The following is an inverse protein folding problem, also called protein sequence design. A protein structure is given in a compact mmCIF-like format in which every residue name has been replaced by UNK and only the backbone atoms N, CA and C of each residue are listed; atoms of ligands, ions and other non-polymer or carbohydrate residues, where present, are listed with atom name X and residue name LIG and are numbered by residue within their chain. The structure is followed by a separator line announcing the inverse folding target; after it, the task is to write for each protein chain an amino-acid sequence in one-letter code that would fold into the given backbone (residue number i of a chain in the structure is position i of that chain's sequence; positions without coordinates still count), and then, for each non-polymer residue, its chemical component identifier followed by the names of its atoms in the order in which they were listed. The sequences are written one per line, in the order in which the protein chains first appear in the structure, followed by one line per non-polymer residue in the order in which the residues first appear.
data_IF_896404330256
#
_entry.id   IF_896404330256
#
_cell.length_a   1.000
_cell.length_b   1.000
_cell.length_c   1.000
_cell.angle_alpha   90.00
_cell.angle_beta   90.00
_cell.angle_gamma   90.00
#
_symmetry.space_group_name_H-M   'P 1'
#
loop_
_entity.id
_entity.type
_entity.pdbx_description
1 polymer ?
#
# COMPACT_ATOMS: atom_id res chain seq x y z
N UNK A 1 19.93 47.16 -12.06
CA UNK A 1 18.81 48.48 -12.20
C UNK A 1 18.87 48.94 -13.51
N UNK A 2 17.34 49.20 -13.91
CA UNK A 2 16.84 49.73 -15.05
C UNK A 2 16.39 48.87 -16.13
N UNK A 3 15.30 48.94 -16.27
CA UNK A 3 14.26 47.69 -17.00
C UNK A 3 14.03 48.21 -18.33
N UNK A 4 14.29 47.25 -19.40
CA UNK A 4 12.76 47.34 -20.91
C UNK A 4 12.88 45.78 -21.21
N UNK A 5 12.25 45.15 -21.18
CA UNK A 5 10.62 45.03 -21.96
C UNK A 5 11.02 43.70 -23.01
N UNK A 6 10.18 42.81 -23.02
CA UNK A 6 9.76 41.79 -24.14
C UNK A 6 7.97 42.09 -23.50
N UNK A 7 7.18 42.73 -24.76
CA UNK A 7 5.68 42.80 -24.97
C UNK A 7 5.73 41.38 -25.16
N UNK A 8 4.92 40.54 -24.08
CA UNK A 8 3.62 39.48 -24.70
C UNK A 8 2.58 40.25 -25.49
N UNK A 9 2.24 40.06 -26.43
CA UNK A 9 1.37 40.34 -27.48
C UNK A 9 0.21 40.83 -26.63
N UNK A 10 -0.32 41.52 -26.29
CA UNK A 10 -1.91 41.65 -25.80
C UNK A 10 -2.70 40.70 -26.64
N UNK A 11 -3.60 40.11 -25.58
CA UNK A 11 -4.59 38.61 -25.86
C UNK A 11 -6.02 40.03 -26.20
N UNK A 12 -5.98 41.01 -27.05
CA UNK A 12 -7.55 41.93 -27.15
C UNK A 12 -7.62 41.44 -28.40
N UNK A 13 -7.42 40.98 -29.63
CA UNK A 13 -7.79 40.67 -30.73
C UNK A 13 -7.63 38.94 -31.36
N UNK A 14 -7.48 38.14 -30.52
CA UNK A 14 -8.01 36.45 -30.84
C UNK A 14 -9.36 36.91 -31.65
N UNK A 15 -9.37 36.67 -32.97
CA UNK A 15 -11.09 36.49 -33.39
C UNK A 15 -11.48 34.72 -33.35
N UNK A 16 -12.89 34.57 -33.60
CA UNK A 16 -13.23 33.22 -33.19
C UNK A 16 -12.49 32.61 -34.09
N UNK A 17 -12.08 32.53 -35.14
CA UNK A 17 -11.33 31.64 -36.25
C UNK A 17 -10.10 31.33 -35.40
N UNK A 18 -9.31 31.88 -34.90
CA UNK A 18 -7.64 31.53 -34.54
C UNK A 18 -8.22 30.68 -33.29
N UNK A 19 -9.53 30.76 -32.39
CA UNK A 19 -9.84 29.99 -31.00
C UNK A 19 -10.06 28.47 -31.68
N UNK A 20 -11.29 28.76 -32.77
CA UNK A 20 -11.16 27.50 -33.49
C UNK A 20 -9.83 26.45 -33.89
N UNK A 21 -9.13 27.44 -34.44
CA UNK A 21 -7.83 26.70 -35.06
C UNK A 21 -6.91 26.38 -33.92
N UNK A 22 -6.92 27.10 -32.79
CA UNK A 22 -6.19 26.43 -31.60
C UNK A 22 -7.15 24.84 -31.16
N UNK A 23 -8.26 25.16 -31.21
CA UNK A 23 -8.71 23.68 -30.48
C UNK A 23 -9.02 22.46 -31.89
N UNK A 24 -9.08 22.68 -32.61
CA UNK A 24 -8.54 21.50 -33.79
C UNK A 24 -7.34 21.21 -33.69
N UNK A 25 -6.34 21.92 -33.47
CA UNK A 25 -4.79 21.84 -33.35
C UNK A 25 -4.60 21.03 -31.94
N UNK A 26 -5.51 21.30 -30.69
CA UNK A 26 -5.28 20.64 -29.56
C UNK A 26 -6.26 19.31 -30.12
N UNK A 27 -7.33 19.31 -30.68
CA UNK A 27 -7.91 17.99 -30.79
C UNK A 27 -7.02 16.89 -31.49
N UNK A 28 -6.31 17.77 -32.67
CA UNK A 28 -5.36 17.04 -33.45
C UNK A 28 -3.74 16.57 -32.39
N UNK A 29 -3.62 17.29 -31.34
CA UNK A 29 -2.98 16.98 -30.41
C UNK A 29 -2.61 16.05 -29.68
N UNK A 30 -4.66 15.46 -29.38
CA UNK A 30 -5.12 14.39 -28.71
C UNK A 30 -5.09 13.22 -29.19
N UNK A 31 -5.31 13.35 -30.74
CA UNK A 31 -5.70 11.89 -31.62
C UNK A 31 -3.81 11.60 -31.68
N UNK A 32 -3.24 12.40 -31.78
CA UNK A 32 -1.81 11.99 -32.09
C UNK A 32 -1.15 11.15 -31.16
N UNK A 33 -1.73 11.99 -29.74
CA UNK A 33 -0.95 10.93 -28.77
C UNK A 33 -1.78 9.67 -28.23
N UNK A 34 -3.16 10.05 -28.00
CA UNK A 34 -4.12 8.88 -28.20
C UNK A 34 -3.02 7.82 -29.25
N UNK A 35 -3.18 7.90 -30.79
CA UNK A 35 -2.44 6.91 -31.67
C UNK A 35 -1.14 6.47 -31.15
N UNK A 36 -0.20 7.46 -30.55
CA UNK A 36 1.47 7.02 -30.27
C UNK A 36 0.97 5.86 -28.95
N UNK A 37 0.26 6.23 -28.12
CA UNK A 37 -0.02 5.22 -27.08
C UNK A 37 -0.42 3.85 -27.24
N UNK A 38 -1.47 4.38 -28.37
CA UNK A 38 -1.67 2.46 -28.77
C UNK A 38 -0.59 2.14 -29.75
N UNK A 39 0.31 2.62 -30.31
CA UNK A 39 1.39 1.81 -31.06
C UNK A 39 2.10 1.19 -29.97
N UNK A 40 2.66 2.25 -29.07
CA UNK A 40 3.74 2.47 -27.88
C UNK A 40 2.94 0.49 -27.05
N UNK A 41 1.91 0.67 -26.93
CA UNK A 41 1.20 -0.70 -26.40
C UNK A 41 1.02 -2.15 -27.46
N UNK A 42 0.86 -1.86 -28.35
CA UNK A 42 0.80 -2.67 -29.19
C UNK A 42 2.64 -3.11 -29.58
N UNK A 43 3.58 -2.53 -29.59
CA UNK A 43 5.02 -2.92 -29.18
C UNK A 43 5.09 -3.23 -28.54
N UNK A 44 4.80 -3.09 -26.98
CA UNK A 44 4.85 -3.59 -26.06
C UNK A 44 4.52 -4.87 -25.70
N UNK A 45 3.38 -5.18 -26.11
CA UNK A 45 2.76 -6.79 -26.12
C UNK A 45 3.34 -7.56 -27.62
N UNK A 46 4.06 -6.61 -28.58
CA UNK A 46 4.15 -7.94 -29.70
C UNK A 46 6.09 -8.26 -29.02
N UNK A 47 6.82 -7.00 -28.26
CA UNK A 47 8.05 -7.49 -27.49
C UNK A 47 7.48 -8.49 -26.26
N UNK A 48 6.38 -8.99 -25.47
CA UNK A 48 6.12 -9.56 -24.22
C UNK A 48 6.00 -10.71 -25.40
N UNK A 49 5.32 -10.93 -26.10
CA UNK A 49 4.65 -11.96 -26.52
C UNK A 49 6.26 -12.92 -27.94
N UNK A 50 6.99 -11.89 -28.55
CA UNK A 50 8.63 -12.78 -28.45
C UNK A 50 9.07 -13.20 -27.85
N UNK A 51 9.18 -12.70 -26.66
CA UNK A 51 10.40 -13.15 -25.47
C UNK A 51 9.50 -14.32 -24.83
N UNK A 52 7.89 -14.14 -25.12
CA UNK A 52 7.91 -15.93 -24.24
C UNK A 52 8.04 -16.53 -25.57
N UNK A 53 8.14 -16.92 -26.71
CA UNK A 53 8.19 -17.92 -27.60
C UNK A 53 9.60 -18.03 -27.80
N UNK A 54 10.53 -16.87 -27.29
CA UNK A 54 11.93 -16.96 -27.23
C UNK A 54 12.51 -18.27 -25.85
N UNK A 55 11.15 -17.71 -24.92
CA UNK A 55 11.57 -18.53 -23.16
C UNK A 55 11.54 -20.03 -23.55
N UNK A 56 10.10 -20.53 -24.36
CA UNK A 56 9.37 -21.39 -24.34
C UNK A 56 10.16 -22.23 -25.13
N UNK A 57 11.31 -21.95 -26.51
CA UNK A 57 12.22 -22.21 -27.31
C UNK A 57 13.34 -22.56 -26.50
N UNK A 58 14.01 -21.74 -25.50
CA UNK A 58 15.01 -22.61 -25.02
C UNK A 58 15.11 -23.67 -23.68
N UNK A 59 13.57 -23.54 -23.19
CA UNK A 59 12.98 -24.42 -22.43
C UNK A 59 12.82 -25.29 -23.14
N UNK A 60 12.47 -26.08 -24.65
CA UNK A 60 12.32 -27.13 -25.28
C UNK A 60 13.48 -27.62 -25.82
N UNK A 61 14.66 -26.50 -25.82
CA UNK A 61 15.90 -26.98 -26.65
C UNK A 61 16.84 -27.63 -24.94
N UNK A 62 16.49 -26.51 -23.74
CA UNK A 62 17.48 -27.15 -22.33
C UNK A 62 16.37 -28.73 -22.11
N UNK A 63 15.48 -29.43 -22.43
CA UNK A 63 14.68 -30.47 -22.46
C UNK A 63 15.30 -31.53 -23.27
N UNK A 64 15.54 -31.19 -24.79
CA UNK A 64 16.19 -32.00 -25.81
C UNK A 64 17.90 -32.38 -25.10
N UNK A 65 18.67 -31.37 -24.29
CA UNK A 65 19.62 -31.73 -24.52
C UNK A 65 20.14 -32.33 -23.30
N UNK A 66 19.05 -32.57 -22.24
CA UNK A 66 18.57 -33.54 -21.13
C UNK A 66 18.22 -34.69 -21.46
N UNK A 67 17.40 -34.78 -22.58
CA UNK A 67 16.91 -36.24 -22.83
C UNK A 67 18.37 -36.55 -23.43
N UNK A 68 18.82 -35.54 -24.10
CA UNK A 68 20.06 -36.73 -24.84
C UNK A 68 21.95 -36.77 -24.05
N UNK A 69 21.41 -35.91 -23.34
CA UNK A 69 22.44 -36.65 -21.95
C UNK A 69 22.06 -37.61 -21.27
N UNK A 70 20.91 -38.05 -21.58
CA UNK A 70 20.52 -39.49 -20.65
C UNK A 70 20.72 -40.44 -21.80
N UNK A 71 20.32 -40.16 -22.99
CA UNK A 71 20.76 -41.19 -24.07
C UNK A 71 22.09 -41.70 -24.00
N UNK A 72 22.90 -40.25 -23.96
CA UNK A 72 24.40 -40.69 -23.99
C UNK A 72 24.92 -41.70 -22.42
N UNK A 73 24.59 -41.35 -21.51
CA UNK A 73 24.59 -41.73 -20.51
C UNK A 73 24.76 -42.90 -20.06
N UNK A 74 23.04 -43.28 -20.80
CA UNK A 74 22.38 -44.68 -21.06
C UNK A 74 23.72 -45.96 -22.11
N UNK A 75 23.89 -45.32 -22.84
CA UNK A 75 24.86 -45.57 -24.29
C UNK A 75 26.45 -45.82 -23.75
N UNK A 76 26.99 -45.08 -22.77
CA UNK A 76 28.26 -45.20 -21.42
C UNK A 76 28.28 -46.44 -20.88
N UNK A 77 27.40 -46.83 -20.52
CA UNK A 77 26.23 -47.28 -19.15
C UNK A 77 26.28 -48.80 -20.24
N UNK A 78 25.93 -49.07 -21.31
CA UNK A 78 25.63 -50.43 -22.36
C UNK A 78 27.10 -50.76 -22.58
N UNK A 79 27.87 -49.81 -23.01
CA UNK A 79 29.41 -49.92 -23.50
C UNK A 79 30.50 -50.25 -22.69
N UNK A 80 30.12 -50.02 -21.15
CA UNK A 80 30.88 -50.39 -20.18
C UNK A 80 30.57 -51.78 -19.86
N UNK A 81 29.08 -52.20 -19.92
CA UNK A 81 28.90 -53.53 -19.72
C UNK A 81 29.20 -54.62 -20.43
N UNK A 82 29.19 -54.21 -21.54
CA UNK A 82 29.62 -55.04 -22.59
C UNK A 82 31.46 -55.30 -23.10
N UNK A 83 32.29 -54.34 -22.47
CA UNK A 83 33.83 -54.19 -22.08
C UNK A 83 34.27 -54.77 -21.11
N UNK A 84 33.15 -54.64 -19.67
CA UNK A 84 33.54 -55.48 -18.53
C UNK A 84 33.28 -57.18 -19.02
N UNK A 85 32.07 -57.37 -19.61
CA UNK A 85 31.36 -58.48 -20.26
C UNK A 85 33.09 -59.22 -21.27
N UNK A 86 33.67 -58.82 -22.01
CA UNK A 86 34.43 -58.88 -23.10
C UNK A 86 35.71 -59.35 -22.08
N UNK A 87 36.36 -58.97 -21.20
CA UNK A 87 37.35 -58.17 -20.43
C UNK A 87 37.46 -59.53 -18.74
N UNK A 88 36.62 -59.82 -18.86
CA UNK A 88 36.06 -60.95 -17.62
C UNK A 88 36.24 -59.99 -16.64
N UNK A 89 36.51 -58.68 -15.89
CA UNK A 89 36.42 -58.34 -15.10
C UNK A 89 34.90 -57.77 -14.73
N UNK A 90 34.56 -58.38 -13.77
CA UNK A 90 33.30 -58.04 -12.90
C UNK A 90 33.33 -56.31 -12.18
N UNK A 91 32.58 -55.75 -13.01
CA UNK A 91 32.26 -54.32 -12.80
C UNK A 91 31.29 -53.99 -12.25
N UNK A 92 30.55 -53.89 -11.34
CA UNK A 92 29.62 -53.43 -10.45
C UNK A 92 29.33 -51.91 -10.76
N UNK A 93 28.33 -51.96 -11.59
CA UNK A 93 27.46 -50.88 -12.01
C UNK A 93 26.47 -50.40 -10.93
N UNK A 94 26.17 -49.12 -10.63
CA UNK A 94 24.82 -49.25 -10.19
C UNK A 94 23.71 -49.42 -11.18
N UNK A 95 22.85 -50.24 -10.95
CA UNK A 95 21.83 -50.23 -11.92
C UNK A 95 20.64 -49.30 -12.20
N UNK A 96 20.70 -48.61 -13.56
CA UNK A 96 19.48 -47.29 -13.71
C UNK A 96 18.09 -48.35 -13.79
N UNK A 97 17.06 -47.84 -12.74
CA UNK A 97 15.98 -48.52 -12.39
C UNK A 97 15.42 -48.90 -13.91
N UNK A 98 15.00 -49.53 -14.40
CA UNK A 98 14.00 -50.56 -15.32
C UNK A 98 12.89 -50.57 -14.67
N UNK A 99 11.63 -49.85 -14.94
CA UNK A 99 10.25 -50.48 -14.84
C UNK A 99 9.85 -51.66 -14.92
N UNK A 100 9.97 -52.63 -14.23
CA UNK A 100 9.19 -53.68 -14.89
C UNK A 100 9.21 -54.92 -13.24
N UNK A 101 7.83 -54.55 -12.32
CA UNK A 101 7.16 -55.97 -11.81
C UNK A 101 7.40 -56.74 -10.62
N UNK A 102 7.02 -56.65 -9.63
CA UNK A 102 6.56 -57.86 -8.48
C UNK A 102 7.88 -58.44 -8.41
N UNK A 103 8.81 -58.85 -7.56
CA UNK A 103 9.34 -59.42 -6.20
C UNK A 103 9.77 -58.77 -5.12
N UNK A 104 9.37 -59.31 -3.88
CA UNK A 104 9.45 -59.16 -2.45
C UNK A 104 10.11 -57.38 -1.93
N UNK A 105 8.67 -56.32 -1.80
CA UNK A 105 9.60 -55.26 -1.24
C UNK A 105 10.21 -55.51 0.09
N UNK A 106 10.27 -56.72 0.85
CA UNK A 106 11.19 -56.35 2.18
C UNK A 106 12.79 -56.70 2.04
N UNK A 107 13.28 -57.15 1.41
CA UNK A 107 15.04 -57.81 1.24
C UNK A 107 15.21 -56.46 0.68
N UNK A 108 15.13 -55.66 -0.24
CA UNK A 108 15.73 -54.03 -0.44
C UNK A 108 15.39 -53.52 0.61
N UNK A 109 14.34 -53.25 1.34
CA UNK A 109 14.05 -52.12 2.65
C UNK A 109 15.35 -52.63 3.46
N UNK A 110 15.62 -53.76 4.03
CA UNK A 110 15.94 -54.02 4.83
C UNK A 110 17.59 -54.47 4.43
N UNK A 111 17.90 -54.69 3.06
CA UNK A 111 19.30 -54.22 2.53
C UNK A 111 19.41 -52.57 2.52
N UNK A 112 18.68 -52.07 1.68
CA UNK A 112 19.45 -50.42 2.06
C UNK A 112 19.23 -50.10 3.67
N UNK A 113 18.45 -50.48 4.83
CA UNK A 113 18.35 -50.04 6.00
C UNK A 113 20.07 -50.64 6.78
N UNK A 114 20.11 -51.48 5.94
CA UNK A 114 21.92 -52.16 6.46
C UNK A 114 23.43 -51.37 6.16
N UNK A 115 22.98 -51.04 4.62
CA UNK A 115 23.57 -50.40 4.67
C UNK A 115 23.64 -48.64 4.84
N UNK A 116 22.28 -48.14 5.57
CA UNK A 116 22.27 -46.86 6.08
C UNK A 116 22.82 -46.96 7.99
N UNK A 117 22.91 -48.25 7.86
CA UNK A 117 23.28 -48.65 9.29
C UNK A 117 24.54 -48.52 9.76
N UNK A 118 26.12 -48.23 8.89
CA UNK A 118 26.89 -47.92 8.75
C UNK A 118 27.33 -46.03 9.42
N UNK A 119 27.72 -46.12 10.65
CA UNK A 119 27.45 -44.65 11.58
C UNK A 119 28.41 -43.23 10.48
N UNK A 120 27.73 -42.82 10.27
CA UNK A 120 27.89 -41.35 9.88
C UNK A 120 27.35 -39.90 11.06
N UNK A 121 27.79 -39.03 11.34
CA UNK A 121 27.16 -38.29 12.72
C UNK A 121 26.33 -37.57 12.51
N UNK A 122 24.82 -38.46 11.76
CA UNK A 122 23.91 -37.34 11.28
C UNK A 122 22.87 -36.93 12.50
N UNK A 123 23.13 -37.27 13.84
CA UNK A 123 22.71 -36.90 15.20
C UNK A 123 23.72 -35.36 15.37
N UNK A 124 24.61 -35.40 15.05
CA UNK A 124 25.51 -34.21 15.71
C UNK A 124 25.39 -33.34 14.36
N UNK A 125 24.94 -33.56 12.96
CA UNK A 125 24.71 -32.79 12.21
C UNK A 125 23.50 -31.93 12.60
N UNK A 126 22.08 -32.85 12.77
CA UNK A 126 20.95 -32.55 13.17
C UNK A 126 21.01 -31.51 13.87
N UNK A 127 21.85 -31.58 15.40
CA UNK A 127 22.26 -30.80 16.36
C UNK A 127 22.51 -29.41 15.93
N UNK A 128 23.37 -29.24 15.22
CA UNK A 128 23.97 -28.23 14.53
C UNK A 128 23.40 -27.45 13.73
N UNK A 129 21.88 -28.42 13.11
CA UNK A 129 21.38 -27.58 12.52
C UNK A 129 19.82 -26.52 13.22
N UNK A 130 19.82 -27.82 14.30
CA UNK A 130 19.00 -27.26 15.47
C UNK A 130 19.38 -26.25 16.27
N UNK A 131 20.95 -25.62 16.47
CA UNK A 131 21.81 -24.80 16.57
C UNK A 131 21.74 -23.10 16.05
N UNK A 132 21.63 -23.63 14.86
CA UNK A 132 21.72 -22.71 13.40
C UNK A 132 20.17 -22.27 13.69
N UNK A 133 19.27 -22.89 13.47
CA UNK A 133 17.92 -22.75 13.31
C UNK A 133 17.53 -21.90 14.64
N UNK A 134 18.15 -22.41 15.98
CA UNK A 134 17.60 -21.68 17.18
C UNK A 134 18.24 -19.87 17.17
N UNK A 135 19.41 -20.09 16.53
CA UNK A 135 19.88 -18.81 15.94
C UNK A 135 18.93 -17.87 15.29
N UNK A 136 19.06 -18.50 14.48
CA UNK A 136 17.94 -17.86 13.38
C UNK A 136 16.66 -17.46 13.99
N UNK A 137 15.95 -17.98 15.07
CA UNK A 137 14.89 -17.72 15.37
C UNK A 137 14.75 -16.42 16.16
N UNK A 138 15.85 -16.87 17.70
CA UNK A 138 16.38 -15.90 18.18
C UNK A 138 16.46 -14.83 17.46
N UNK A 139 17.36 -14.39 16.57
CA UNK A 139 17.39 -12.87 15.63
C UNK A 139 16.32 -12.50 15.14
N UNK A 140 15.56 -13.63 14.92
CA UNK A 140 14.27 -12.87 13.63
C UNK A 140 13.09 -12.35 14.83
N UNK A 141 12.85 -13.24 15.81
CA UNK A 141 12.09 -13.04 17.06
C UNK A 141 12.22 -11.68 17.48
N UNK A 142 14.02 -11.03 17.68
CA UNK A 142 14.48 -9.64 18.46
C UNK A 142 14.06 -8.53 17.53
N UNK A 143 14.57 -9.16 16.30
CA UNK A 143 13.82 -8.30 15.12
C UNK A 143 12.30 -7.61 14.53
N UNK A 144 12.20 -8.73 15.23
CA UNK A 144 10.40 -8.41 15.44
C UNK A 144 9.76 -8.53 16.48
N UNK A 145 10.05 -8.15 17.14
CA UNK A 145 10.00 -7.84 18.57
C UNK A 145 10.27 -5.93 18.84
N UNK A 146 10.71 -5.35 17.60
CA UNK A 146 11.18 -3.83 17.82
C UNK A 146 9.88 -3.26 17.63
N UNK A 147 10.00 -2.56 18.82
CA UNK A 147 8.50 -1.67 18.60
C UNK A 147 8.68 0.13 18.68
N UNK A 148 7.82 0.50 18.40
CA UNK A 148 7.55 1.68 18.25
C UNK A 148 7.39 2.75 19.53
N UNK A 149 8.44 3.45 19.44
CA UNK A 149 8.09 4.50 21.05
C UNK A 149 7.62 5.23 20.60
N UNK A 150 6.49 5.60 21.92
CA UNK A 150 5.37 6.38 21.94
C UNK A 150 5.73 7.61 21.41
N UNK A 151 7.13 8.53 21.17
CA UNK A 151 7.69 9.94 20.61
C UNK A 151 7.38 9.47 19.40
N UNK A 152 7.73 8.44 18.79
CA UNK A 152 7.51 8.19 17.39
C UNK A 152 6.51 8.15 16.34
N UNK A 153 4.92 8.18 17.25
CA UNK A 153 3.79 8.11 16.82
C UNK A 153 3.77 9.65 16.97
N UNK A 154 3.77 10.62 17.04
CA UNK A 154 3.92 11.75 17.36
C UNK A 154 3.31 12.49 16.05
N UNK A 155 4.24 12.34 15.18
CA UNK A 155 4.64 13.01 13.38
C UNK A 155 3.10 12.42 13.22
N UNK A 156 2.96 10.96 13.02
CA UNK A 156 1.55 10.83 12.55
C UNK A 156 0.33 11.75 13.30
N UNK A 157 0.35 12.03 14.21
CA UNK A 157 -0.68 12.42 15.28
C UNK A 157 -0.44 14.06 14.76
N UNK A 158 0.82 14.52 14.57
CA UNK A 158 0.83 16.08 14.43
C UNK A 158 0.13 16.05 12.71
N UNK A 159 0.66 14.83 12.00
CA UNK A 159 0.27 15.57 10.64
C UNK A 159 -1.22 15.47 10.28
N UNK A 160 -1.85 14.32 11.58
CA UNK A 160 -3.46 13.85 11.06
C UNK A 160 -4.30 15.23 11.35
N UNK A 161 -3.92 15.94 12.87
CA UNK A 161 -4.34 17.01 13.39
C UNK A 161 -4.46 18.25 12.48
N UNK A 162 -3.00 18.89 12.04
CA UNK A 162 -2.64 19.45 10.83
C UNK A 162 -3.72 19.25 9.31
N UNK A 163 -4.28 18.28 9.02
CA UNK A 163 -5.18 18.03 8.15
C UNK A 163 -6.64 18.78 8.60
N UNK A 164 -6.68 18.03 9.81
CA UNK A 164 -8.41 18.37 10.67
C UNK A 164 -8.44 20.19 10.39
N UNK A 165 -6.97 20.28 11.32
CA UNK A 165 -7.57 22.01 11.12
C UNK A 165 -7.14 22.56 10.05
N UNK A 166 -6.67 22.14 8.94
CA UNK A 166 -6.70 22.61 7.61
C UNK A 166 -8.24 22.71 6.95
N UNK A 167 -8.47 21.88 7.01
CA UNK A 167 -10.17 21.84 6.35
C UNK A 167 -10.73 22.16 7.29
N UNK A 168 -11.07 22.75 8.55
CA UNK A 168 -11.29 24.13 9.33
C UNK A 168 -11.13 24.89 8.48
N UNK A 169 -10.17 25.51 8.10
CA UNK A 169 -9.46 26.50 7.50
C UNK A 169 -10.17 26.84 6.26
N UNK A 170 -10.04 26.37 5.12
CA UNK A 170 -10.91 25.32 3.80
C UNK A 170 -12.19 25.98 3.99
N UNK A 171 -12.82 25.67 5.30
CA UNK A 171 -14.06 25.84 5.57
C UNK A 171 -14.60 27.46 5.59
N UNK A 172 -13.13 28.35 6.53
CA UNK A 172 -13.25 29.72 6.73
C UNK A 172 -13.33 30.27 5.32
N UNK A 173 -12.52 29.69 4.67
CA UNK A 173 -12.10 30.35 3.25
C UNK A 173 -13.19 30.03 2.21
N UNK A 174 -14.14 29.21 2.29
CA UNK A 174 -15.68 29.34 1.55
C UNK A 174 -15.82 29.62 1.86
N UNK A 175 -16.52 30.17 3.21
CA UNK A 175 -17.46 31.30 3.85
C UNK A 175 -16.88 32.66 3.70
N UNK A 176 -16.08 32.85 3.42
CA UNK A 176 -15.24 34.53 2.88
C UNK A 176 -15.63 34.32 1.28
N UNK A 177 -15.04 33.29 0.51
CA UNK A 177 -15.44 33.33 -0.63
C UNK A 177 -16.68 33.24 -0.95
N UNK A 178 -17.89 33.01 -0.42
CA UNK A 178 -19.18 33.34 -0.88
C UNK A 178 -19.74 34.59 0.13
N UNK A 179 -19.24 35.46 0.84
CA UNK A 179 -19.32 36.74 1.34
C UNK A 179 -19.00 37.46 -0.05
N UNK A 180 -17.52 37.30 -0.40
CA UNK A 180 -17.12 38.37 -1.35
C UNK A 180 -17.94 38.06 -2.51
N UNK A 181 -18.12 37.28 -3.09
CA UNK A 181 -19.19 37.17 -4.34
C UNK A 181 -20.29 37.70 -4.51
N UNK A 182 -20.97 38.21 -3.01
CA UNK A 182 -22.36 38.70 -2.69
C UNK A 182 -22.14 39.74 -2.52
N UNK A 183 -21.19 40.56 -2.22
CA UNK A 183 -20.88 41.79 -1.80
C UNK A 183 -20.87 42.41 -0.63
N UNK A 184 -20.30 41.40 0.50
CA UNK A 184 -20.09 41.52 1.66
C UNK A 184 -18.76 40.83 2.36
N UNK A 185 -17.49 41.40 1.85
CA UNK A 185 -15.89 40.99 1.87
C UNK A 185 -15.76 41.48 3.16
N UNK A 186 -14.93 40.08 3.82
CA UNK A 186 -14.78 40.06 5.08
C UNK A 186 -13.05 40.88 5.28
N UNK A 187 -12.89 41.45 5.95
CA UNK A 187 -11.45 42.79 6.05
C UNK A 187 -10.30 41.61 6.55
N UNK A 188 -9.23 41.95 6.15
CA UNK A 188 -7.88 41.23 6.08
C UNK A 188 -7.55 41.53 7.32
N UNK A 189 -7.09 41.08 8.39
CA UNK A 189 -5.95 41.56 9.82
C UNK A 189 -4.84 42.39 9.42
N UNK A 190 -4.32 42.43 10.80
CA UNK A 190 -3.26 43.71 10.50
C UNK A 190 -2.26 43.10 9.61
N UNK A 191 -2.12 41.58 9.22
CA UNK A 191 -0.94 41.15 8.14
C UNK A 191 -1.16 41.11 6.92
N UNK A 192 -2.40 42.24 6.36
CA UNK A 192 -3.09 41.71 5.53
C UNK A 192 -3.48 40.68 4.74
N UNK A 193 -3.73 39.84 5.44
CA UNK A 193 -4.71 38.10 5.09
C UNK A 193 -5.57 38.18 5.47
N UNK A 194 -6.48 36.92 4.85
CA UNK A 194 -7.39 36.60 5.51
C UNK A 194 -7.69 35.72 6.60
N UNK A 195 -8.85 35.62 7.32
CA UNK A 195 -8.81 34.78 8.28
C UNK A 195 -8.45 33.72 8.28
N UNK A 196 -8.95 32.95 7.41
CA UNK A 196 -8.85 31.52 6.98
C UNK A 196 -6.96 31.23 6.70
N UNK A 197 -6.38 31.95 5.95
CA UNK A 197 -4.72 31.89 5.76
C UNK A 197 -4.10 32.30 7.08
N UNK A 198 -4.76 33.11 7.85
CA UNK A 198 -3.63 32.81 8.81
C UNK A 198 -4.34 31.91 10.24
N UNK A 199 -5.11 31.11 10.39
CA UNK A 199 -5.68 29.96 10.64
C UNK A 199 -4.40 28.86 9.83
N UNK A 200 -4.98 28.98 8.86
CA UNK A 200 -3.84 28.07 8.16
C UNK A 200 -2.04 27.80 8.43
N UNK A 201 -1.39 29.28 8.14
CA UNK A 201 -0.22 29.54 8.81
C UNK A 201 -0.45 29.02 9.85
N UNK A 202 -0.88 29.32 10.79
CA UNK A 202 -0.61 28.88 12.72
C UNK A 202 -0.68 27.48 12.34
N UNK A 203 -1.02 26.45 11.68
CA UNK A 203 -1.69 25.15 11.44
C UNK A 203 0.26 24.77 10.82
N UNK A 204 0.31 25.38 9.49
CA UNK A 204 1.76 25.38 9.46
C UNK A 204 3.10 25.45 9.63
N UNK A 205 2.99 26.52 11.16
CA UNK A 205 4.29 26.99 11.90
C UNK A 205 4.21 25.83 12.77
N UNK A 206 3.53 24.80 13.34
CA UNK A 206 4.03 23.57 14.24
C UNK A 206 4.83 22.77 13.81
N UNK A 207 5.41 22.42 14.43
CA UNK A 207 6.68 21.78 14.53
C UNK A 207 6.20 20.44 13.61
N UNK A 208 6.85 19.65 12.92
CA UNK A 208 6.57 18.51 12.13
C UNK A 208 6.40 18.49 11.06
N UNK A 209 5.68 19.70 10.68
CA UNK A 209 5.00 20.39 8.93
C UNK A 209 6.27 20.58 8.32
N UNK A 210 5.92 20.83 7.52
CA UNK A 210 7.29 20.88 5.97
C UNK A 210 6.68 22.88 5.59
N UNK A 211 8.30 23.08 6.29
CA UNK A 211 8.15 24.68 6.28
C UNK A 211 7.81 25.51 4.62
N UNK A 212 7.86 24.67 3.68
CA UNK A 212 7.27 25.01 2.15
C UNK A 212 6.48 25.43 2.07
N UNK A 213 5.51 24.42 2.59
CA UNK A 213 4.32 24.74 2.73
C UNK A 213 3.65 26.12 3.44
N UNK A 214 3.96 26.69 4.12
CA UNK A 214 4.09 27.79 4.91
C UNK A 214 3.99 29.00 4.10
N UNK A 215 5.53 29.07 3.43
CA UNK A 215 6.40 29.87 2.47
C UNK A 215 5.21 30.18 1.17
N UNK A 216 4.83 28.93 0.74
CA UNK A 216 4.06 28.90 -0.61
C UNK A 216 2.51 29.22 -0.42
N UNK A 217 2.10 29.33 0.65
CA UNK A 217 1.04 30.00 1.24
C UNK A 217 0.68 31.24 1.66
N UNK A 218 2.22 31.64 2.24
CA UNK A 218 2.20 33.24 2.37
C UNK A 218 2.64 33.98 1.06
N UNK A 219 2.91 33.12 0.20
CA UNK A 219 3.05 33.81 -1.48
C UNK A 219 1.48 34.00 -2.52
N UNK A 220 0.60 33.38 -1.57
CA UNK A 220 -0.44 33.63 -2.14
C UNK A 220 -1.23 34.87 -2.07
N UNK A 221 -2.20 35.83 -2.91
CA UNK A 221 -2.66 37.00 -3.10
C UNK A 221 -3.70 36.74 -1.98
N UNK A 222 -4.16 38.20 -1.54
CA UNK A 222 -5.15 38.07 -0.57
C UNK A 222 -6.54 38.68 -1.69
N UNK A 223 -6.46 37.75 -2.75
CA UNK A 223 -7.66 38.19 -3.58
C UNK A 223 -9.12 38.41 -3.24
N UNK A 224 -9.40 38.07 -2.28
CA UNK A 224 -10.81 38.61 -1.83
C UNK A 224 -10.73 39.10 -0.56
N UNK A 225 -9.88 40.22 -0.23
CA UNK A 225 -9.65 41.29 0.79
C UNK A 225 -10.10 42.59 0.15
N UNK A 226 -10.98 42.92 -0.85
CA UNK A 226 -11.14 44.02 -1.49
C UNK A 226 -11.67 43.99 -2.81
N UNK A 227 -12.72 45.15 -2.59
CA UNK A 227 -13.92 45.43 -4.09
C UNK A 227 -12.92 45.49 -5.65
N UNK A 228 -11.62 45.63 -5.17
CA UNK A 228 -10.57 46.40 -6.56
C UNK A 228 -10.52 44.89 -7.58
N UNK A 229 -10.58 43.43 -6.78
CA UNK A 229 -10.24 42.79 -7.68
C UNK A 229 -11.46 42.51 -8.31
N UNK A 230 -11.00 41.81 -9.66
CA UNK A 230 -11.86 41.10 -10.70
C UNK A 230 -12.44 40.03 -9.89
N UNK A 231 -14.01 39.80 -10.46
CA UNK A 231 -14.52 38.07 -9.43
C UNK A 231 -13.75 37.05 -9.90
N UNK A 232 -13.42 37.42 -11.28
CA UNK A 232 -12.73 35.99 -12.09
C UNK A 232 -11.48 35.50 -11.06
N UNK A 233 -10.66 37.15 -10.69
CA UNK A 233 -9.26 36.89 -10.36
C UNK A 233 -9.53 36.40 -8.59
N UNK A 234 -10.60 37.10 -7.97
CA UNK A 234 -10.63 36.64 -6.54
C UNK A 234 -11.23 35.03 -6.41
N UNK A 235 -11.93 34.56 -7.50
CA UNK A 235 -12.56 32.80 -7.35
C UNK A 235 -11.28 32.01 -7.77
N UNK A 236 -9.97 32.18 -8.47
CA UNK A 236 -9.31 31.78 -9.12
C UNK A 236 -8.35 31.71 -7.91
N UNK A 237 -7.80 32.71 -7.07
CA UNK A 237 -6.88 33.34 -5.76
C UNK A 237 -7.66 32.04 -4.91
N UNK A 238 -9.04 32.10 -4.88
CA UNK A 238 -9.43 31.41 -3.75
C UNK A 238 -8.94 29.58 -4.25
N UNK A 239 -9.55 29.74 -5.75
CA UNK A 239 -9.15 27.80 -5.32
C UNK A 239 -7.81 27.38 -5.27
N UNK A 240 -6.78 28.39 -5.66
CA UNK A 240 -5.36 27.89 -5.70
C UNK A 240 -5.36 27.92 -4.10
N UNK A 241 -5.66 29.10 -3.54
CA UNK A 241 -5.79 28.91 -2.01
C UNK A 241 -5.99 27.51 -1.19
N UNK A 242 -7.07 27.11 -1.58
CA UNK A 242 -8.04 26.21 -1.16
C UNK A 242 -6.97 24.90 -1.47
N UNK A 243 -6.81 24.82 -2.65
CA UNK A 243 -5.46 23.49 -3.22
C UNK A 243 -4.43 23.89 -2.33
N UNK A 244 -3.96 24.82 -2.15
CA UNK A 244 -2.65 25.36 -1.20
C UNK A 244 -2.81 24.04 0.13
N UNK A 245 -3.86 24.86 0.92
CA UNK A 245 -3.97 24.02 2.08
C UNK A 245 -4.10 22.82 2.17
N UNK A 246 -5.42 22.24 1.19
CA UNK A 246 -5.41 21.14 0.95
C UNK A 246 -4.11 20.32 1.01
N UNK A 247 -3.11 20.29 -0.11
CA UNK A 247 -2.10 19.87 -0.20
C UNK A 247 -0.31 20.11 0.67
N UNK A 248 -1.15 20.75 2.01
CA UNK A 248 -0.20 21.56 2.62
C UNK A 248 0.77 20.25 3.33
N UNK A 249 -0.35 19.58 3.55
CA UNK A 249 -0.16 18.22 4.60
C UNK A 249 -0.55 17.02 3.21
N UNK A 250 0.71 16.52 2.89
CA UNK A 250 0.04 15.79 1.45
C UNK A 250 0.01 14.03 2.11
N UNK A 251 -0.90 13.37 1.60
CA UNK A 251 -1.58 12.13 1.97
C UNK A 251 -0.13 11.29 1.79
N UNK A 252 0.51 11.31 0.78
CA UNK A 252 2.16 10.34 1.18
C UNK A 252 2.53 10.86 2.09
N UNK A 253 3.10 11.79 3.15
CA UNK A 253 3.45 11.90 4.05
C UNK A 253 2.95 11.32 5.47
N UNK A 254 1.77 11.12 5.35
CA UNK A 254 0.48 10.21 6.26
C UNK A 254 1.30 8.96 6.12
N UNK A 255 1.25 8.62 4.96
CA UNK A 255 1.25 6.84 4.25
C UNK A 255 2.93 6.86 4.46
N UNK A 256 3.85 7.13 4.14
CA UNK A 256 5.30 7.09 4.62
C UNK A 256 5.66 6.98 6.70
N UNK A 257 5.03 7.77 7.08
CA UNK A 257 4.74 7.67 8.60
C UNK A 257 3.75 6.24 9.06
N UNK A 258 2.73 6.42 8.33
CA UNK A 258 1.88 4.60 8.26
C UNK A 258 3.42 3.33 8.02
N UNK A 259 3.90 3.67 6.94
CA UNK A 259 4.85 2.52 6.30
C UNK A 259 6.10 2.34 7.61
N UNK A 260 6.61 3.85 7.95
CA UNK A 260 7.65 3.92 9.12
C UNK A 260 6.91 3.43 10.86
N UNK A 261 5.62 3.77 10.64
CA UNK A 261 5.22 2.82 12.52
C UNK A 261 4.55 1.43 12.06
N UNK A 262 5.06 0.69 10.83
CA UNK A 262 4.67 -0.21 10.49
C UNK A 262 5.40 -1.46 11.86
N UNK A 263 4.78 -2.22 12.54
CA UNK A 263 5.63 -3.29 13.09
C UNK A 263 6.44 -4.08 12.72
N UNK A 264 7.12 -4.42 13.69
CA UNK A 264 7.86 -5.83 12.91
C UNK A 264 9.08 -5.47 11.66
N UNK A 265 9.57 -6.58 11.38
CA UNK A 265 10.68 -6.50 10.49
C UNK A 265 10.97 -7.14 9.29
N UNK A 266 11.04 -6.56 7.84
CA UNK A 266 11.22 -7.69 7.21
C UNK A 266 12.21 -8.65 7.26
N UNK A 267 13.00 -8.13 7.76
CA UNK A 267 14.49 -8.93 7.85
C UNK A 267 14.25 -10.00 9.37
N UNK A 268 13.47 -9.45 10.43
CA UNK A 268 13.07 -10.66 10.98
C UNK A 268 12.15 -11.49 10.74
N UNK A 269 11.23 -11.10 9.69
CA UNK A 269 10.09 -12.57 9.21
C UNK A 269 10.98 -13.09 8.34
N UNK A 270 11.98 -12.92 7.28
CA UNK A 270 12.71 -13.97 6.77
C UNK A 270 13.59 -14.45 7.54
N UNK A 271 14.20 -13.90 8.62
CA UNK A 271 15.09 -14.99 9.53
C UNK A 271 14.10 -15.57 10.02
N UNK A 272 13.15 -15.94 10.38
CA UNK A 272 11.89 -16.53 10.85
C UNK A 272 11.51 -17.70 10.04
N UNK A 273 11.41 -17.45 8.65
CA UNK A 273 11.04 -18.16 7.71
C UNK A 273 12.54 -19.27 7.55
N UNK A 274 13.55 -18.79 7.02
CA UNK A 274 14.87 -19.07 7.13
C UNK A 274 15.64 -20.40 8.18
N UNK A 275 14.78 -19.66 9.66
CA UNK A 275 14.77 -21.10 10.92
C UNK A 275 14.08 -21.97 10.66
N UNK A 276 12.85 -22.22 10.08
CA UNK A 276 11.73 -23.02 9.81
C UNK A 276 12.21 -23.97 8.97
N UNK A 277 12.55 -23.30 7.59
CA UNK A 277 13.57 -23.81 6.58
C UNK A 277 14.43 -24.59 7.07
N UNK A 278 15.25 -24.61 7.84
CA UNK A 278 16.37 -24.94 8.84
C UNK A 278 15.58 -26.36 9.29
N UNK A 279 14.82 -26.37 10.26
CA UNK A 279 14.26 -27.59 11.51
C UNK A 279 13.41 -28.59 10.15
N UNK A 280 12.69 -27.84 9.19
CA UNK A 280 12.46 -28.84 8.00
C UNK A 280 13.62 -29.99 7.48
N UNK A 281 14.77 -28.88 7.15
CA UNK A 281 15.59 -29.66 6.37
C UNK A 281 16.05 -30.83 7.20
N UNK A 282 16.73 -30.03 8.36
CA UNK A 282 17.06 -31.31 9.60
C UNK A 282 16.03 -32.41 9.92
N UNK A 283 14.58 -32.54 10.02
CA UNK A 283 13.20 -33.82 9.89
C UNK A 283 13.67 -33.79 8.71
N UNK A 284 14.18 -33.77 7.75
CA UNK A 284 14.20 -34.57 6.84
C UNK A 284 15.49 -36.00 6.50
N UNK A 285 16.82 -35.06 7.44
CA UNK A 285 17.90 -36.00 7.13
C UNK A 285 17.70 -36.67 8.46
N UNK A 286 16.64 -36.71 9.51
CA UNK A 286 16.51 -37.58 10.78
C UNK A 286 15.88 -38.23 10.36
N UNK A 287 14.55 -38.40 9.42
CA UNK A 287 13.71 -38.95 8.56
C UNK A 287 14.32 -40.22 7.83
N UNK A 288 15.46 -39.55 6.71
CA UNK A 288 16.47 -40.53 6.21
C UNK A 288 17.41 -40.96 7.28
N UNK A 289 17.75 -41.00 8.42
CA UNK A 289 18.25 -41.93 9.11
C UNK A 289 17.94 -42.16 9.86
N UNK A 290 16.30 -42.93 9.69
CA UNK A 290 15.58 -43.49 10.46
C UNK A 290 15.10 -43.05 11.98
N UNK A 291 15.34 -41.96 12.30
CA UNK A 291 14.91 -41.49 13.50
C UNK A 291 13.50 -40.53 13.27
N UNK A 292 12.39 -41.62 13.22
CA UNK A 292 11.23 -41.38 13.13
C UNK A 292 10.68 -40.32 14.20
N UNK A 293 10.96 -40.33 15.76
CA UNK A 293 10.99 -39.54 16.74
C UNK A 293 10.96 -38.17 16.57
N UNK A 294 12.67 -38.22 16.51
CA UNK A 294 13.16 -37.17 16.40
C UNK A 294 12.73 -36.08 15.05
N UNK A 295 12.21 -36.75 13.99
CA UNK A 295 12.17 -35.86 13.17
C UNK A 295 10.28 -35.38 13.33
N UNK A 296 9.41 -35.83 13.98
CA UNK A 296 8.35 -35.45 14.36
C UNK A 296 8.65 -34.54 15.19
N UNK A 297 9.47 -34.43 16.57
CA UNK A 297 9.98 -33.12 17.22
C UNK A 297 10.20 -31.97 16.30
N UNK A 298 11.61 -32.00 15.18
CA UNK A 298 11.44 -30.85 14.46
C UNK A 298 10.64 -30.49 13.22
N UNK A 299 9.53 -31.07 12.67
CA UNK A 299 8.20 -30.88 12.09
C UNK A 299 7.09 -30.22 13.49
N UNK A 300 7.05 -30.35 14.45
CA UNK A 300 6.14 -29.42 15.33
C UNK A 300 7.08 -28.26 15.61
N UNK A 301 8.43 -28.12 15.57
CA UNK A 301 8.78 -26.83 16.26
C UNK A 301 8.89 -26.08 14.80
N UNK A 302 8.82 -26.64 13.75
CA UNK A 302 8.75 -25.67 12.53
C UNK A 302 7.21 -24.90 12.52
N UNK A 303 6.31 -26.15 12.58
CA UNK A 303 4.92 -25.38 13.05
C UNK A 303 5.08 -24.75 13.89
N UNK A 304 5.63 -24.47 14.98
CA UNK A 304 5.77 -23.75 16.17
C UNK A 304 6.08 -22.66 15.54
N UNK A 305 7.05 -22.56 14.09
CA UNK A 305 7.91 -21.14 14.22
C UNK A 305 6.60 -20.76 12.72
N UNK A 306 5.80 -21.06 12.23
CA UNK A 306 4.58 -20.15 11.81
C UNK A 306 3.58 -19.69 12.81
N UNK A 307 3.73 -20.41 14.02
CA UNK A 307 2.76 -19.26 14.84
C UNK A 307 3.71 -17.74 15.35
N UNK A 308 4.63 -18.07 15.11
CA UNK A 308 5.88 -16.26 15.25
C UNK A 308 6.06 -15.92 14.02
N UNK A 309 5.58 -16.36 12.84
CA UNK A 309 5.57 -15.70 11.67
C UNK A 309 3.83 -14.66 11.17
N UNK A 310 2.81 -15.73 11.70
CA UNK A 310 2.09 -15.33 11.83
C UNK A 310 1.37 -14.14 12.43
N UNK A 311 2.11 -14.45 13.70
CA UNK A 311 2.10 -13.23 15.18
C UNK A 311 3.06 -11.93 14.05
N UNK A 312 3.92 -12.08 13.53
CA UNK A 312 5.04 -11.26 13.08
C UNK A 312 4.09 -10.04 11.78
N UNK A 313 2.72 -10.78 11.10
CA UNK A 313 2.32 -10.58 9.93
C UNK A 313 1.13 -9.71 10.24
N UNK A 314 0.92 -9.53 11.34
CA UNK A 314 0.04 -8.86 12.43
C UNK A 314 -1.57 -8.13 11.32
N UNK A 315 -2.06 -9.48 11.02
CA UNK A 315 -3.58 -8.70 10.57
C UNK A 315 -4.44 -7.85 10.79
N UNK A 316 -3.93 -7.29 12.31
CA UNK A 316 -4.78 -6.22 12.99
C UNK A 316 -4.30 -4.83 12.38
N UNK A 317 -2.62 -4.36 12.55
CA UNK A 317 -2.05 -3.31 11.51
C UNK A 317 -2.49 -2.83 10.44
N UNK A 318 -2.79 -3.99 9.65
CA UNK A 318 -3.66 -3.97 7.90
C UNK A 318 -4.84 -3.42 8.02
N UNK A 319 -5.82 -3.85 8.95
CA UNK A 319 -7.21 -3.44 9.06
C UNK A 319 -7.16 -2.09 9.71
N UNK A 320 -6.02 -2.06 10.72
CA UNK A 320 -6.23 -0.50 11.36
C UNK A 320 -5.93 0.60 10.15
N UNK A 321 -4.59 0.24 8.98
CA UNK A 321 -3.91 1.17 8.48
C UNK A 321 -5.39 1.28 7.36
N UNK A 322 -5.69 0.34 6.86
CA UNK A 322 -7.05 0.29 5.54
C UNK A 322 -8.37 1.17 6.74
N UNK A 323 -8.76 1.02 7.65
CA UNK A 323 -9.45 1.78 8.14
C UNK A 323 -9.52 3.56 8.49
N UNK A 324 -8.07 3.42 8.60
CA UNK A 324 -7.27 4.77 8.60
C UNK A 324 -7.27 5.58 7.32
N UNK A 325 -6.59 4.87 6.41
CA UNK A 325 -7.24 5.28 5.08
C UNK A 325 -8.63 5.65 4.37
N UNK A 326 -9.43 4.64 4.66
CA UNK A 326 -11.10 4.73 4.88
C UNK A 326 -11.60 5.95 5.43
N UNK A 327 -11.48 6.13 6.99
CA UNK A 327 -11.66 7.91 7.72
C UNK A 327 -11.32 9.10 7.35
N UNK A 328 -9.72 8.43 6.36
CA UNK A 328 -9.08 10.05 6.03
C UNK A 328 -9.45 10.46 4.99
N UNK A 329 -10.64 9.71 3.73
CA UNK A 329 -10.80 9.79 2.49
C UNK A 329 -11.96 11.02 2.54
N UNK A 330 -12.81 10.67 3.37
CA UNK A 330 -14.46 10.50 3.50
C UNK A 330 -14.55 12.61 3.99
N UNK A 331 -13.26 13.17 4.72
CA UNK A 331 -13.91 14.27 5.07
C UNK A 331 -13.61 15.29 3.92
N UNK A 332 -11.91 14.48 3.43
CA UNK A 332 -12.17 15.27 1.84
C UNK A 332 -13.31 15.09 0.59
N UNK A 333 -13.41 14.10 0.28
CA UNK A 333 -14.65 13.57 -0.68
C UNK A 333 -15.55 14.96 -0.12
N UNK A 334 -16.38 15.06 0.80
CA UNK A 334 -16.83 16.07 1.44
C UNK A 334 -16.56 17.74 0.93
N UNK A 335 -15.15 18.01 1.29
CA UNK A 335 -14.89 19.32 1.16
C UNK A 335 -14.72 19.69 -1.08
N UNK A 336 -14.37 18.35 -1.43
CA UNK A 336 -14.52 18.17 -2.40
C UNK A 336 -15.72 18.63 -3.67
N UNK A 337 -17.20 18.12 -2.24
CA UNK A 337 -18.34 18.38 -3.18
C UNK A 337 -18.85 19.59 -3.13
N UNK A 338 -18.62 20.76 -1.95
CA UNK A 338 -18.37 22.12 -1.39
C UNK A 338 -17.63 22.88 -2.61
N UNK A 339 -16.35 22.35 -3.34
CA UNK A 339 -15.74 22.99 -4.40
C UNK A 339 -16.24 23.07 -5.24
N UNK A 340 -16.74 22.20 -5.70
CA UNK A 340 -17.81 22.44 -7.16
C UNK A 340 -18.89 23.15 -7.33
N UNK A 341 -19.80 22.85 -6.31
CA UNK A 341 -20.97 23.67 -6.32
C UNK A 341 -20.77 25.12 -5.97
N UNK A 342 -19.48 25.40 -5.24
CA UNK A 342 -19.30 26.80 -5.01
C UNK A 342 -18.64 27.27 -6.22
N UNK A 343 -17.68 26.81 -7.19
CA UNK A 343 -17.17 27.11 -8.38
C UNK A 343 -18.21 27.32 -9.34
N UNK A 344 -19.75 26.82 -9.06
CA UNK A 344 -20.94 27.24 -9.85
C UNK A 344 -21.51 28.61 -9.55
N UNK A 345 -21.56 28.89 -7.86
CA UNK A 345 -21.78 30.45 -7.77
C UNK A 345 -20.79 31.52 -8.04
N UNK A 346 -19.74 31.30 -8.30
CA UNK A 346 -18.72 32.19 -8.41
C UNK A 346 -18.92 32.58 -9.81
N UNK A 347 -19.33 31.71 -10.75
CA UNK A 347 -18.78 31.58 -12.10
C UNK A 347 -17.34 31.34 -12.49
N UNK A 348 -16.96 30.31 -11.92
CA UNK A 348 -15.70 29.50 -12.45
C UNK A 348 -16.38 28.55 -13.24
N UNK A 349 -17.57 28.13 -13.54
CA UNK A 349 -18.15 26.66 -13.89
C UNK A 349 -19.54 26.98 -14.84
N UNK A 350 -20.36 27.35 -15.29
CA UNK A 350 -21.67 27.21 -16.22
C UNK A 350 -22.33 25.56 -15.74
N UNK A 351 -23.01 26.18 -15.59
CA UNK A 351 -24.44 24.79 -15.65
C UNK A 351 -24.89 24.21 -16.73
N UNK A 352 -24.75 23.79 -17.63
CA UNK A 352 -25.15 23.04 -18.53
C UNK A 352 -26.66 22.56 -19.24
N UNK A 353 -27.42 22.73 -19.76
CA UNK A 353 -29.07 22.59 -19.86
C UNK A 353 -29.33 21.73 -18.85
N UNK A 354 -28.84 20.38 -19.51
CA UNK A 354 -29.32 19.34 -18.82
C UNK A 354 -28.97 19.18 -16.71
N UNK A 355 -28.49 20.08 -16.29
CA UNK A 355 -28.09 20.58 -15.46
C UNK A 355 -29.32 21.55 -14.36
N UNK A 356 -30.05 22.30 -15.61
CA UNK A 356 -30.52 22.93 -15.00
C UNK A 356 -32.20 22.71 -15.05
N UNK A 357 -32.58 21.30 -15.13
CA UNK A 357 -33.56 20.03 -15.13
C UNK A 357 -33.94 19.82 -13.99
N UNK A 358 -35.24 20.21 -13.01
CA UNK A 358 -35.84 20.26 -11.79
C UNK A 358 -36.09 19.06 -11.71
N UNK A 359 -35.54 17.93 -11.94
CA UNK A 359 -36.53 16.41 -12.22
C UNK A 359 -35.98 15.62 -11.02
N UNK A 360 -37.22 14.57 -10.35
CA UNK A 360 -36.62 13.70 -9.70
C UNK A 360 -35.25 12.91 -9.72
N UNK A 361 -34.85 12.92 -11.11
CA UNK A 361 -33.64 12.51 -11.60
C UNK A 361 -32.53 13.37 -11.73
N UNK A 362 -32.80 14.81 -11.55
CA UNK A 362 -31.74 15.55 -11.66
C UNK A 362 -30.45 15.30 -11.70
N UNK A 363 -29.31 16.40 -12.45
CA UNK A 363 -28.12 16.08 -12.77
C UNK A 363 -27.30 15.51 -11.19
N UNK A 364 -27.35 16.83 -10.62
CA UNK A 364 -27.26 16.89 -8.88
C UNK A 364 -27.38 15.62 -8.29
N UNK A 365 -28.53 15.15 -8.00
CA UNK A 365 -28.90 13.96 -7.74
C UNK A 365 -28.05 12.84 -8.23
N UNK A 366 -27.72 12.88 -9.61
CA UNK A 366 -27.44 11.85 -10.18
C UNK A 366 -25.50 11.36 -10.26
N UNK A 367 -25.24 12.42 -10.31
CA UNK A 367 -24.04 12.75 -10.42
C UNK A 367 -23.02 13.03 -9.94
N UNK A 368 -23.51 13.87 -8.84
CA UNK A 368 -23.02 13.84 -7.60
C UNK A 368 -23.38 13.23 -6.41
N UNK A 369 -23.55 12.40 -6.35
CA UNK A 369 -24.00 11.07 -5.01
C UNK A 369 -22.55 10.73 -4.33
N UNK A 370 -22.71 11.92 -3.47
CA UNK A 370 -21.79 11.60 -2.08
C UNK A 370 -21.79 10.42 -1.77
N UNK A 371 -20.85 9.55 -1.53
CA UNK A 371 -20.66 7.98 -1.42
C UNK A 371 -21.62 7.76 -0.07
N UNK A 372 -22.38 6.87 0.43
CA UNK A 372 -23.15 6.46 1.35
C UNK A 372 -22.70 6.69 2.52
N UNK A 373 -21.33 6.58 2.59
CA UNK A 373 -20.39 7.08 4.04
C UNK A 373 -19.83 8.46 4.11
N UNK A 374 -20.52 9.39 3.34
CA UNK A 374 -20.04 10.77 3.53
C UNK A 374 -20.90 11.83 4.00
N UNK A 375 -22.05 11.35 3.35
CA UNK A 375 -23.37 12.07 4.36
C UNK A 375 -24.21 11.04 4.83
N UNK A 376 -23.78 10.59 5.89
CA UNK A 376 -25.22 9.34 6.73
C UNK A 376 -26.27 10.05 6.60
N UNK A 377 -26.25 11.36 6.71
CA UNK A 377 -27.88 11.99 7.46
C UNK A 377 -28.38 12.62 6.26
N UNK A 378 -27.76 13.13 5.03
CA UNK A 378 -28.48 13.47 3.71
C UNK A 378 -28.60 14.77 4.42
N UNK A 379 -28.18 15.77 4.89
CA UNK A 379 -27.99 16.91 5.17
C UNK A 379 -27.60 17.87 4.17
N UNK A 380 -25.99 17.05 3.51
CA UNK A 380 -25.69 17.93 2.58
C UNK A 380 -26.08 17.96 1.65
N UNK A 381 -26.98 16.37 1.04
CA UNK A 381 -27.89 16.28 -0.03
C UNK A 381 -28.79 17.31 0.04
N UNK A 382 -29.27 17.61 0.95
CA UNK A 382 -30.71 18.54 1.27
C UNK A 382 -30.19 20.03 0.80
N UNK A 383 -28.96 20.22 1.55
CA UNK A 383 -28.47 21.74 1.19
C UNK A 383 -27.92 21.87 -0.11
N UNK A 384 -27.36 21.07 -1.30
CA UNK A 384 -27.01 20.78 -2.13
C UNK A 384 -28.52 21.20 -3.01
N UNK A 385 -29.42 20.58 -3.25
CA UNK A 385 -30.65 20.68 -3.82
C UNK A 385 -31.50 22.01 -3.69
N UNK A 386 -31.34 22.86 -2.21
CA UNK A 386 -31.85 23.67 -1.96
C UNK A 386 -31.17 24.79 -2.99
N UNK A 387 -29.37 24.89 -2.63
CA UNK A 387 -28.80 25.49 -3.56
C UNK A 387 -29.03 25.41 -5.15
N UNK A 388 -29.08 24.23 -5.56
CA UNK A 388 -29.70 24.01 -6.77
C UNK A 388 -30.72 24.90 -7.39
N UNK A 389 -31.52 24.61 -6.49
CA UNK A 389 -33.39 25.71 -6.79
C UNK A 389 -32.64 26.89 -6.87
N UNK A 390 -32.39 27.38 -6.17
CA UNK A 390 -31.96 29.19 -6.23
C UNK A 390 -31.32 29.16 -7.07
N UNK A 391 -30.03 28.63 -7.93
CA UNK A 391 -29.12 28.81 -8.69
C UNK A 391 -30.10 28.84 -10.04
N UNK A 392 -31.22 28.25 -10.27
CA UNK A 392 -32.02 28.20 -11.18
C UNK A 392 -32.83 29.03 -11.12
N UNK A 393 -33.33 29.62 -10.29
CA UNK A 393 -34.42 29.90 -10.34
C UNK A 393 -34.25 32.01 -10.34
N UNK A 394 -35.07 32.89 -11.03
CA UNK A 394 -34.35 34.24 -10.40
C UNK A 394 -34.54 34.48 -8.94
N UNK A 395 -33.54 34.21 -8.41
CA UNK A 395 -33.48 34.24 -7.10
C UNK A 395 -32.51 35.27 -7.10
N UNK A 396 -32.68 36.34 -5.78
CA UNK A 396 -31.79 37.75 -5.35
C UNK A 396 -30.26 37.21 -5.32
N UNK A 397 -29.66 37.87 -4.90
CA UNK A 397 -27.89 37.40 -4.65
C UNK A 397 -27.85 37.37 -2.95
N UNK A 398 -29.10 37.43 -2.30
CA UNK A 398 -28.92 37.74 -0.72
C UNK A 398 -29.18 35.95 -0.53
N UNK A 399 -30.37 35.72 -1.50
CA UNK A 399 -31.07 34.38 -1.45
C UNK A 399 -29.96 33.22 -1.78
N UNK A 400 -29.22 33.94 -2.76
CA UNK A 400 -28.18 32.75 -3.21
C UNK A 400 -26.47 32.95 -2.20
N UNK A 401 -26.93 33.98 -1.33
CA UNK A 401 -25.57 34.01 -0.04
C UNK A 401 -25.92 33.16 0.56
N UNK A 402 -27.42 33.10 1.42
CA UNK A 402 -28.15 32.08 2.16
C UNK A 402 -27.68 30.70 1.90
N UNK A 403 -27.90 30.42 0.68
CA UNK A 403 -28.30 28.87 0.35
C UNK A 403 -26.29 28.42 0.13
N UNK A 404 -25.92 29.06 -0.46
CA UNK A 404 -24.44 28.73 -0.27
C UNK A 404 -23.87 28.72 0.98
N UNK A 405 -24.07 29.76 1.94
CA UNK A 405 -23.33 29.78 3.09
C UNK A 405 -24.12 28.36 3.90
N UNK A 406 -25.76 28.30 3.64
CA UNK A 406 -25.91 26.86 4.24
C UNK A 406 -25.64 25.97 4.20
N UNK A 407 -25.32 25.57 2.72
CA UNK A 407 -24.44 24.25 1.89
C UNK A 407 -23.16 24.61 3.01
N UNK A 408 -22.05 25.40 2.86
CA UNK A 408 -20.93 25.11 3.72
C UNK A 408 -20.82 24.94 5.56
N UNK A 409 -22.24 25.51 5.78
CA UNK A 409 -22.33 24.83 7.49
C UNK A 409 -22.99 23.45 7.43
N UNK A 410 -23.76 23.35 6.17
CA UNK A 410 -24.42 21.77 6.20
C UNK A 410 -23.07 20.76 6.29
N UNK A 411 -22.28 21.16 5.21
CA UNK A 411 -20.68 20.56 4.98
C UNK A 411 -19.85 20.35 6.62
N UNK A 412 -19.90 21.60 7.53
CA UNK A 412 -18.89 21.41 8.45
C UNK A 412 -19.63 20.69 9.61
N UNK A 413 -21.38 20.57 9.56
CA UNK A 413 -21.74 19.61 10.25
C UNK A 413 -22.02 18.05 9.65
N UNK A 414 -21.46 17.85 9.18
CA UNK A 414 -21.45 16.28 8.43
C UNK A 414 -19.81 15.89 8.84
N UNK A 415 -19.00 17.01 8.65
CA UNK A 415 -17.33 17.30 8.83
C UNK A 415 -17.35 16.73 10.24
N UNK A 416 -17.97 17.08 11.16
CA UNK A 416 -17.20 16.74 12.52
C UNK A 416 -17.47 14.77 13.39
N UNK A 417 -18.58 14.36 12.74
CA UNK A 417 -18.56 12.84 12.90
C UNK A 417 -17.44 12.16 11.94
N UNK A 418 -17.35 12.66 10.92
CA UNK A 418 -16.40 11.76 10.17
C UNK A 418 -15.15 11.99 10.72
N UNK A 419 -14.16 13.14 11.09
CA UNK A 419 -12.79 13.81 12.03
C UNK A 419 -12.91 12.94 13.46
N UNK A 420 -14.01 12.44 13.79
CA UNK A 420 -14.31 11.51 15.15
C UNK A 420 -13.53 10.38 14.65
N UNK A 421 -14.18 9.89 13.56
CA UNK A 421 -13.99 8.30 13.29
C UNK A 421 -12.85 8.57 12.83
N UNK A 422 -11.73 9.35 12.29
CA UNK A 422 -10.71 9.71 11.89
C UNK A 422 -9.78 9.36 13.17
N UNK A 423 -9.98 10.34 14.21
CA UNK A 423 -9.27 10.31 15.60
C UNK A 423 -9.44 8.81 15.92
N UNK A 424 -10.47 8.37 15.66
CA UNK A 424 -10.80 6.55 16.25
C UNK A 424 -9.67 5.84 15.57
N UNK A 425 -9.67 6.07 14.00
CA UNK A 425 -9.06 4.85 13.17
C UNK A 425 -7.44 5.31 13.44
N UNK A 426 -7.04 6.47 13.70
CA UNK A 426 -5.49 6.69 14.00
C UNK A 426 -5.02 6.11 15.43
N UNK A 427 -6.47 6.63 16.64
CA UNK A 427 -5.66 5.64 17.64
C UNK A 427 -5.74 4.38 17.78
N UNK A 428 -6.70 3.88 16.64
CA UNK A 428 -6.21 2.44 16.54
C UNK A 428 -4.74 2.07 15.66
N UNK A 429 -4.86 2.79 15.09
CA UNK A 429 -3.11 2.58 14.19
C UNK A 429 -2.29 2.59 15.71
N UNK A 430 -1.62 3.56 15.74
CA UNK A 430 -1.35 3.91 17.51
C UNK A 430 -1.24 2.99 18.07
N UNK A 431 -2.48 2.03 18.71
CA UNK A 431 -2.34 1.31 19.62
C UNK A 431 -1.65 0.02 19.19
N UNK A 432 -1.90 -0.85 17.59
CA UNK A 432 -1.27 -1.53 17.15
C UNK A 432 -0.09 -1.18 16.94
N UNK A 433 0.70 -0.67 16.39
CA UNK A 433 1.99 0.26 16.29
C UNK A 433 2.53 -0.21 17.29
N UNK A 434 1.68 0.31 19.10
CA UNK A 434 2.84 0.18 20.14
C UNK A 434 2.61 -1.01 20.78
N UNK A 435 1.53 -1.70 20.30
CA UNK A 435 1.41 -2.82 21.55
C UNK A 435 2.19 -4.09 20.98
N UNK A 436 2.34 -4.49 19.62
CA UNK A 436 3.29 -5.36 19.10
C UNK A 436 2.34 -6.69 19.17
N UNK A 437 3.14 -7.85 19.00
CA UNK A 437 2.91 -9.18 18.97
C UNK A 437 3.29 -9.53 20.84
N UNK A 438 2.32 -9.88 21.65
CA UNK A 438 2.53 -10.90 22.67
C UNK A 438 3.55 -11.38 23.17
N UNK A 439 4.34 -10.73 24.05
CA UNK A 439 5.63 -11.46 24.88
C UNK A 439 5.44 -13.03 25.40
N UNK A 440 4.36 -13.11 25.73
CA UNK A 440 3.93 -14.50 26.54
C UNK A 440 3.94 -15.24 25.34
N UNK A 441 3.02 -15.30 24.57
CA UNK A 441 2.81 -15.84 22.94
C UNK A 441 4.32 -16.51 21.84
N UNK A 442 4.83 -15.11 21.93
CA UNK A 442 6.47 -15.18 21.22
C UNK A 442 7.28 -15.84 22.03
N UNK A 443 7.71 -15.44 23.40
CA UNK A 443 8.73 -16.58 24.58
C UNK A 443 7.98 -17.80 24.41
N UNK A 444 6.40 -18.34 24.23
CA UNK A 444 6.20 -19.65 24.23
C UNK A 444 6.43 -20.09 23.05
N UNK A 445 6.35 -19.63 21.62
CA UNK A 445 6.65 -20.19 20.19
C UNK A 445 7.76 -20.77 20.28
N UNK A 446 9.16 -19.23 20.58
CA UNK A 446 10.05 -19.58 20.60
C UNK A 446 10.72 -20.78 21.35
N UNK A 447 10.54 -20.68 22.62
CA UNK A 447 10.84 -21.95 23.26
C UNK A 447 10.20 -23.25 22.91
N UNK A 448 9.06 -23.37 22.43
CA UNK A 448 8.88 -24.44 21.60
C UNK A 448 9.54 -24.99 20.38
N UNK A 449 9.93 -24.21 19.34
CA UNK A 449 10.66 -23.89 18.52
C UNK A 449 12.42 -24.49 18.68
N UNK A 450 13.17 -24.38 19.87
CA UNK A 450 14.13 -24.57 19.95
C UNK A 450 13.97 -25.61 21.11
N UNK A 451 13.26 -25.71 21.99
CA UNK A 451 13.44 -26.64 22.80
C UNK A 451 13.34 -28.17 22.53
N UNK A 452 12.44 -28.28 21.42
CA UNK A 452 11.23 -29.68 20.40
C UNK A 452 12.56 -30.04 19.91
N UNK A 453 13.35 -29.88 19.57
CA UNK A 453 14.32 -30.56 18.45
C UNK A 453 15.66 -31.26 19.36
N UNK A 454 15.69 -30.44 20.89
CA UNK A 454 16.67 -31.20 21.97
C UNK A 454 16.30 -32.44 22.51
N UNK A 455 14.74 -32.57 22.61
CA UNK A 455 13.46 -33.34 23.48
C UNK A 455 13.80 -34.50 22.36
N UNK A 456 13.65 -33.85 21.06
CA UNK A 456 13.09 -35.26 19.67
C UNK A 456 14.62 -35.83 19.75
N UNK A 457 16.14 -35.31 19.80
CA UNK A 457 16.75 -36.20 19.87
C UNK A 457 17.84 -36.38 21.16
N UNK A 458 16.91 -35.87 22.38
CA UNK A 458 16.78 -36.80 23.71
C UNK A 458 16.64 -38.33 23.94
N UNK A 459 15.05 -37.89 23.43
CA UNK A 459 14.38 -39.14 23.06
C UNK A 459 15.08 -40.06 22.54
N UNK A 460 15.28 -39.95 21.44
CA UNK A 460 15.60 -41.09 20.32
C UNK A 460 17.09 -41.32 20.53
N UNK A 461 18.04 -40.46 21.45
CA UNK A 461 19.48 -41.19 21.62
C UNK A 461 19.21 -41.94 23.06
N UNK A 462 18.40 -41.92 24.00
CA UNK A 462 17.78 -42.92 24.81
C UNK A 462 16.76 -44.27 24.62
N UNK A 463 16.46 -44.53 23.56
CA UNK A 463 15.37 -45.12 22.43
C UNK A 463 17.18 -46.01 22.16
N UNK A 464 17.68 -45.83 21.41
CA UNK A 464 19.12 -46.36 20.91
C UNK A 464 19.51 -47.39 22.15
N UNK A 465 20.13 -46.45 23.16
CA UNK A 465 20.70 -46.89 23.86
C UNK A 465 19.66 -47.82 25.02
N UNK A 466 18.35 -47.77 25.14
CA UNK A 466 17.68 -48.99 25.46
C UNK A 466 17.90 -50.29 24.79
N UNK A 467 18.17 -50.20 23.41
CA UNK A 467 18.26 -51.19 22.20
C UNK A 467 19.75 -51.86 22.50
N UNK A 468 20.62 -51.26 23.05
CA UNK A 468 22.15 -51.77 23.23
C UNK A 468 22.27 -52.08 24.44
N UNK A 469 21.92 -51.84 25.91
CA UNK A 469 21.69 -52.74 26.91
C UNK A 469 20.93 -53.87 26.46
N UNK A 470 21.30 -55.03 26.85
CA UNK A 470 20.74 -56.79 26.87
C UNK A 470 19.99 -56.73 28.34
#
# INVERSE_FOLDING_TARGET
MTIIGEDLPDVEDTTVEELRAQQEQLEQARRDLADRTREERERAEQQLAAERRRAERELARRQREIDDAERRLLRTERRLRREAASSGRHVDLPRTPRRAARRSDSELLDAARAELGTRVPRLGLAATLALGAGLLLALGSTLSTDRVEQGQTRTLTVLDTAQADLRDAVSSLDTELVRYATGDPVPPDDAGRLPSVTAALEVLGREGIDPYAAERLSEAEPGLSGDAVSPVRAATAWQDTRRDMAYAVSSWDVERELEELRPGSALGTLLLWAGALVLVVAAVVLLRAGAKVASAFFVLAALSTSLLVVQDTQPGWRRAVVAHEEASDRPGGLQRVVEEDLRVVVGLRSLDPSQTEDDEYGYWNQHYGLEDGADPDGTVAQARADLGRVLTGDSSQQEQRTAALDLVAAADQARDPLEADLVTAREAVVAEATTGPSAGLLGAGLGLAVLLPFAGLGAESLARRRKETP
#
